data_IF_066177096228
#
_entry.id   IF_066177096228
#
_cell.length_a   1.000
_cell.length_b   1.000
_cell.length_c   1.000
_cell.angle_alpha   90.00
_cell.angle_beta   90.00
_cell.angle_gamma   90.00
#
_symmetry.space_group_name_H-M   'P 1'
#
loop_
_entity.id
_entity.type
_entity.pdbx_description
1 polymer ?
#
# COMPACT_ATOMS: atom_id res chain seq x y z
N UNK A 1 0.46 35.00 9.68
CA UNK A 1 1.67 34.80 9.25
C UNK A 1 2.24 33.84 8.41
N UNK A 2 3.10 32.93 7.36
CA UNK A 2 3.24 32.01 6.65
C UNK A 2 3.48 30.77 7.46
N UNK A 3 2.37 29.91 7.23
CA UNK A 3 2.98 28.30 7.62
C UNK A 3 3.81 27.66 6.19
N UNK A 4 5.41 28.13 6.08
CA UNK A 4 5.94 26.86 5.08
C UNK A 4 6.83 25.92 6.29
N UNK A 5 6.41 24.96 6.90
CA UNK A 5 7.27 24.14 7.22
C UNK A 5 7.95 23.49 6.54
N UNK A 6 9.33 22.95 6.77
CA UNK A 6 10.77 22.68 6.51
C UNK A 6 10.77 21.59 5.90
N UNK A 7 9.92 20.79 5.44
CA UNK A 7 10.34 19.57 4.34
C UNK A 7 11.50 19.60 4.48
N UNK A 8 12.73 18.67 4.65
CA UNK A 8 13.99 18.84 4.30
C UNK A 8 14.21 17.15 4.17
N UNK A 9 14.41 16.64 2.40
CA UNK A 9 14.92 15.36 2.35
C UNK A 9 15.95 15.21 2.42
N UNK A 10 16.26 14.44 2.94
CA UNK A 10 17.72 14.00 3.77
C UNK A 10 18.17 12.66 2.81
N UNK A 11 19.09 12.75 2.12
CA UNK A 11 19.78 11.05 1.25
C UNK A 11 20.96 11.42 2.20
N UNK A 12 20.92 10.11 2.70
CA UNK A 12 22.30 9.23 3.14
C UNK A 12 22.72 8.13 3.14
N UNK A 13 23.93 8.19 2.41
CA UNK A 13 24.42 6.55 2.08
C UNK A 13 25.19 6.21 3.13
N UNK A 14 24.26 5.37 3.63
CA UNK A 14 24.99 4.19 4.89
C UNK A 14 25.61 3.09 4.45
N UNK A 15 26.99 3.55 4.05
CA UNK A 15 27.79 2.49 4.46
C UNK A 15 28.12 2.11 5.66
N UNK A 16 27.81 1.10 6.10
CA UNK A 16 28.09 0.42 7.65
C UNK A 16 28.74 -1.07 7.70
N UNK A 17 30.15 -1.47 7.84
CA UNK A 17 30.90 -2.59 8.79
C UNK A 17 30.10 -2.79 9.44
N UNK A 18 29.61 -3.88 9.35
CA UNK A 18 29.18 -4.56 10.69
C UNK A 18 30.29 -5.35 11.64
N UNK A 19 30.42 -4.58 12.76
CA UNK A 19 30.67 -4.82 14.06
C UNK A 19 30.14 -3.98 15.39
N UNK A 20 30.39 -4.65 16.50
CA UNK A 20 29.54 -4.18 17.37
C UNK A 20 29.95 -2.81 18.48
N UNK A 21 29.50 -2.00 18.40
CA UNK A 21 29.36 -0.63 19.28
C UNK A 21 29.64 1.16 18.27
N UNK A 22 28.32 1.44 19.42
CA UNK A 22 28.37 2.32 18.55
C UNK A 22 29.64 3.74 19.17
N UNK A 23 30.42 4.31 18.13
CA UNK A 23 31.59 5.43 18.37
C UNK A 23 30.85 6.55 17.11
N UNK A 24 31.01 7.91 17.93
CA UNK A 24 31.00 8.67 16.67
C UNK A 24 31.94 9.36 16.12
N UNK A 25 32.25 9.22 14.85
CA UNK A 25 33.77 9.66 13.91
C UNK A 25 33.41 11.04 14.08
N UNK A 26 34.27 11.98 14.41
CA UNK A 26 34.28 13.61 14.77
C UNK A 26 34.37 14.40 13.53
N UNK A 27 33.79 14.62 12.67
CA UNK A 27 33.90 15.23 11.59
C UNK A 27 35.34 16.82 12.20
N UNK A 28 36.16 16.95 11.24
CA UNK A 28 37.20 17.90 11.63
C UNK A 28 36.94 19.51 11.17
N UNK A 29 37.28 20.38 12.09
CA UNK A 29 36.86 21.77 11.73
C UNK A 29 37.39 22.24 10.21
N UNK A 30 36.70 22.80 9.20
CA UNK A 30 36.78 23.49 8.14
C UNK A 30 36.83 23.13 7.11
N UNK A 31 35.79 22.65 6.40
CA UNK A 31 35.67 21.92 4.94
C UNK A 31 34.54 23.05 4.13
N UNK A 32 35.39 23.83 3.41
CA UNK A 32 33.84 24.92 2.44
C UNK A 32 33.75 24.01 1.60
N UNK A 33 32.01 24.31 1.07
CA UNK A 33 31.44 23.78 0.14
C UNK A 33 32.15 24.16 -1.49
N UNK A 34 32.50 23.34 -2.18
CA UNK A 34 32.29 23.74 -3.40
C UNK A 34 32.43 22.74 -4.10
N UNK A 35 31.46 22.18 -4.96
CA UNK A 35 31.55 21.64 -6.61
C UNK A 35 32.00 20.02 -6.37
N UNK A 36 31.13 19.51 -7.17
CA UNK A 36 31.07 17.92 -8.25
C UNK A 36 30.89 16.74 -6.86
N UNK A 37 29.59 16.24 -7.07
CA UNK A 37 29.46 14.86 -6.32
C UNK A 37 29.44 13.97 -7.09
N UNK A 38 30.20 14.13 -8.39
CA UNK A 38 30.69 12.25 -9.24
C UNK A 38 32.05 12.12 -8.78
N UNK A 39 32.55 11.60 -8.13
CA UNK A 39 33.95 11.12 -7.71
C UNK A 39 34.28 10.91 -6.73
N UNK A 40 34.14 9.38 -6.31
CA UNK A 40 35.26 8.44 -5.92
C UNK A 40 35.01 6.92 -5.76
N UNK A 41 35.66 6.61 -6.99
CA UNK A 41 36.10 5.58 -6.92
C UNK A 41 36.77 5.16 -6.06
N UNK A 42 36.41 3.92 -5.06
CA UNK A 42 37.45 3.01 -4.77
C UNK A 42 37.09 1.67 -5.26
N UNK A 43 38.55 0.69 -4.86
CA UNK A 43 38.77 -0.07 -5.30
C UNK A 43 37.89 -1.43 -4.99
N UNK A 44 36.81 -2.47 -5.97
CA UNK A 44 36.13 -3.44 -5.65
C UNK A 44 36.83 -4.27 -5.07
N UNK A 45 36.32 -4.74 -4.06
CA UNK A 45 36.68 -5.85 -3.29
C UNK A 45 35.67 -6.39 -2.63
N UNK A 46 35.23 -7.65 -2.80
CA UNK A 46 34.15 -8.63 -2.42
C UNK A 46 33.12 -8.29 -1.08
N UNK A 47 32.40 -8.85 -1.49
CA UNK A 47 30.98 -9.50 -0.25
C UNK A 47 30.39 -8.63 0.47
N UNK A 48 30.66 -6.94 0.11
CA UNK A 48 29.33 -6.49 0.79
C UNK A 48 28.49 -5.70 0.22
N UNK A 49 26.96 -6.06 0.82
CA UNK A 49 25.74 -5.49 0.05
C UNK A 49 25.79 -3.81 0.12
N UNK A 50 25.60 -3.17 -0.87
CA UNK A 50 25.00 -1.53 -0.20
C UNK A 50 23.97 -1.88 -0.21
N UNK A 51 23.62 -0.80 0.73
CA UNK A 51 21.99 -0.64 1.04
C UNK A 51 21.59 0.76 0.31
N UNK A 52 20.69 1.32 0.21
CA UNK A 52 19.88 2.61 -0.22
C UNK A 52 18.91 2.85 0.51
N UNK A 53 18.80 3.56 1.65
CA UNK A 53 17.96 3.67 1.99
C UNK A 53 17.51 5.62 1.77
N UNK A 54 16.32 5.94 1.48
CA UNK A 54 15.65 6.86 1.78
C UNK A 54 14.23 7.37 2.35
N UNK A 55 14.63 8.56 3.29
CA UNK A 55 13.45 8.73 4.16
C UNK A 55 13.01 10.26 4.33
N UNK A 56 11.99 10.68 4.28
CA UNK A 56 11.08 11.66 5.03
C UNK A 56 11.33 12.24 6.49
N UNK A 57 11.81 13.15 6.89
CA UNK A 57 11.98 13.67 8.24
C UNK A 57 10.97 15.18 8.59
N UNK A 58 9.74 14.74 9.33
CA UNK A 58 9.16 16.02 9.49
C UNK A 58 9.38 16.32 10.76
N UNK A 59 9.97 17.80 11.26
CA UNK A 59 10.13 18.01 12.30
C UNK A 59 9.30 19.62 12.52
N UNK A 60 8.67 19.57 13.59
CA UNK A 60 7.34 20.89 13.70
C UNK A 60 7.81 21.83 14.93
N UNK A 61 7.95 22.83 15.37
CA UNK A 61 7.88 23.87 16.04
C UNK A 61 7.57 23.50 17.33
N UNK A 62 6.78 22.77 17.83
CA UNK A 62 6.26 22.00 19.11
C UNK A 62 7.00 20.86 19.58
N UNK A 63 8.12 20.25 19.20
CA UNK A 63 8.96 19.79 19.46
C UNK A 63 8.48 18.23 19.01
N UNK A 64 7.93 17.75 18.40
CA UNK A 64 7.49 16.68 17.89
C UNK A 64 8.28 16.60 16.33
N UNK A 65 9.09 15.12 16.49
CA UNK A 65 10.07 14.66 15.03
C UNK A 65 9.65 13.54 14.80
N UNK A 66 8.97 13.18 13.35
CA UNK A 66 8.80 11.92 12.82
C UNK A 66 9.42 11.64 11.62
N UNK A 67 10.19 10.22 11.26
CA UNK A 67 11.26 10.19 10.39
C UNK A 67 10.58 9.11 9.97
N UNK A 68 10.10 8.87 8.82
CA UNK A 68 9.67 7.33 8.28
C UNK A 68 10.61 7.85 6.70
N UNK A 69 10.75 5.91 6.11
CA UNK A 69 11.43 5.72 5.30
C UNK A 69 11.63 4.65 4.39
N UNK A 70 12.49 4.18 3.64
CA UNK A 70 12.37 2.88 3.00
C UNK A 70 13.78 2.66 2.16
N UNK A 71 14.04 1.53 1.57
CA UNK A 71 14.88 1.39 0.32
C UNK A 71 15.33 -0.06 0.38
N UNK A 72 15.99 -0.50 -0.97
CA UNK A 72 16.58 -1.74 -1.28
C UNK A 72 17.92 -1.87 -0.92
N UNK A 73 18.16 -2.96 -0.63
CA UNK A 73 19.59 -4.08 -0.31
C UNK A 73 19.74 -4.35 -1.91
N UNK A 74 21.15 -3.61 -2.51
CA UNK A 74 21.70 -4.25 -3.89
C UNK A 74 22.72 -5.16 -3.63
N UNK A 75 22.67 -6.01 -2.98
CA UNK A 75 23.68 -7.05 -3.35
C UNK A 75 24.03 -7.37 -4.89
N UNK A 76 25.63 -7.13 -5.03
CA UNK A 76 26.04 -7.53 -6.41
C UNK A 76 26.37 -9.32 -6.50
N UNK A 77 25.33 -10.12 -6.71
CA UNK A 77 25.66 -11.04 -6.70
C UNK A 77 23.98 -11.98 -6.55
N UNK A 78 24.01 -13.15 -7.02
CA UNK A 78 23.03 -14.18 -7.08
C UNK A 78 22.09 -14.10 -5.65
N UNK A 79 21.65 -13.34 -5.44
CA UNK A 79 20.75 -13.27 -4.27
C UNK A 79 19.30 -12.32 -4.30
N UNK A 80 18.11 -12.76 -4.14
CA UNK A 80 17.26 -12.48 -3.71
C UNK A 80 16.70 -10.59 -3.60
N UNK A 81 16.92 -9.64 -3.86
CA UNK A 81 16.38 -7.86 -3.27
C UNK A 81 15.98 -7.96 -1.90
N UNK A 82 16.57 -7.42 -1.16
CA UNK A 82 15.85 -7.05 0.40
C UNK A 82 15.52 -5.59 0.63
N UNK A 83 13.83 -5.61 0.72
CA UNK A 83 13.40 -4.12 0.94
C UNK A 83 13.33 -4.10 2.67
N UNK A 84 13.84 -3.13 3.05
CA UNK A 84 13.76 -2.54 4.64
C UNK A 84 12.49 -1.16 4.21
N UNK A 85 11.75 -1.07 5.83
CA UNK A 85 11.15 -0.05 5.84
C UNK A 85 11.65 0.65 7.13
N UNK A 86 11.62 2.22 7.94
CA UNK A 86 12.28 2.46 8.90
C UNK A 86 10.77 3.70 9.06
N UNK A 87 10.23 3.54 10.51
CA UNK A 87 9.81 4.60 11.32
C UNK A 87 10.32 4.93 12.55
N UNK A 88 10.36 6.01 12.94
CA UNK A 88 10.72 6.59 13.92
C UNK A 88 10.42 7.74 14.43
N UNK A 89 9.65 7.79 15.53
CA UNK A 89 8.68 9.14 16.48
C UNK A 89 9.89 9.45 17.51
N UNK A 90 9.81 10.99 17.80
CA UNK A 90 10.56 11.25 18.97
C UNK A 90 9.95 12.66 19.31
N UNK A 91 9.75 13.07 20.55
CA UNK A 91 8.93 13.97 21.38
C UNK A 91 10.63 14.69 21.88
N UNK A 92 10.65 15.85 21.93
CA UNK A 92 12.00 16.83 22.66
C UNK A 92 11.14 17.67 23.53
N UNK A 93 10.48 17.31 24.32
CA UNK A 93 10.03 18.40 25.52
C UNK A 93 11.10 19.48 25.39
N UNK A 94 11.26 20.98 25.32
CA UNK A 94 11.90 21.94 25.53
C UNK A 94 11.53 22.91 26.33
N UNK A 95 11.74 22.08 28.03
CA UNK A 95 11.02 23.19 29.00
C UNK A 95 11.76 24.74 29.24
N UNK A 96 10.84 25.32 28.54
CA UNK A 96 10.93 26.90 28.83
C UNK A 96 10.92 27.45 30.34
N UNK A 97 11.63 27.81 30.87
CA UNK A 97 11.93 29.02 32.12
C UNK A 97 11.68 28.29 33.43
N UNK A 98 12.69 28.77 34.24
CA UNK A 98 12.58 29.52 35.38
C UNK A 98 13.52 28.17 36.28
N UNK A 99 14.08 28.74 37.45
CA UNK A 99 15.08 28.06 38.20
C UNK A 99 15.02 27.25 39.35
N UNK A 100 15.67 25.74 39.65
CA UNK A 100 15.65 25.48 40.93
C UNK A 100 16.71 24.26 40.60
N UNK A 101 18.26 24.67 41.06
CA UNK A 101 18.37 23.56 42.03
C UNK A 101 18.73 21.90 42.19
N UNK A 102 19.71 21.81 42.89
CA UNK A 102 20.38 20.19 42.85
C UNK A 102 19.24 19.26 43.18
N UNK A 103 19.40 17.58 42.14
CA UNK A 103 18.55 16.87 42.82
C UNK A 103 17.90 16.15 41.00
N UNK A 104 18.80 14.93 40.90
CA UNK A 104 18.73 14.15 40.21
C UNK A 104 17.33 13.07 39.96
N UNK A 105 16.77 13.01 38.39
CA UNK A 105 15.98 12.46 38.25
C UNK A 105 16.93 11.83 36.50
N UNK A 106 17.24 10.63 36.22
CA UNK A 106 17.78 10.38 35.43
C UNK A 106 16.85 9.11 34.87
N UNK A 107 15.89 9.08 33.81
CA UNK A 107 15.22 8.13 32.92
C UNK A 107 14.60 8.79 31.90
N UNK A 108 15.31 8.60 30.69
CA UNK A 108 15.15 8.47 29.62
C UNK A 108 14.77 7.24 28.98
N UNK A 109 13.25 7.23 28.99
CA UNK A 109 12.88 6.35 28.41
C UNK A 109 12.44 6.14 27.04
N UNK A 110 13.40 5.23 25.75
CA UNK A 110 13.27 4.91 24.88
C UNK A 110 12.63 3.63 24.45
N UNK A 111 11.12 3.54 24.32
CA UNK A 111 11.05 2.23 23.90
C UNK A 111 10.74 2.70 22.01
N UNK A 112 11.81 2.89 21.05
CA UNK A 112 11.49 1.97 19.99
C UNK A 112 11.19 0.76 19.73
N UNK A 113 10.51 0.53 19.07
CA UNK A 113 9.34 -0.37 18.57
C UNK A 113 10.26 -0.93 17.35
N UNK A 114 11.12 -1.78 17.45
CA UNK A 114 11.30 -2.24 16.10
C UNK A 114 11.03 -3.37 15.97
N UNK A 115 10.01 -3.77 14.59
CA UNK A 115 9.31 -4.65 13.80
C UNK A 115 10.32 -4.93 12.30
N UNK A 116 10.26 -5.50 12.70
CA UNK A 116 11.41 -6.29 11.06
C UNK A 116 10.95 -7.44 10.64
N UNK A 117 9.89 -7.26 9.04
CA UNK A 117 9.33 -7.99 8.18
C UNK A 117 10.41 -8.55 7.29
N UNK A 118 10.45 -9.94 8.07
CA UNK A 118 11.45 -10.94 7.51
C UNK A 118 10.85 -12.06 6.55
N UNK A 119 10.38 -11.62 4.87
CA UNK A 119 9.49 -12.67 4.48
C UNK A 119 10.83 -13.88 3.64
N UNK A 120 11.32 -14.68 4.24
CA UNK A 120 11.66 -15.65 3.20
C UNK A 120 11.08 -17.21 3.74
N UNK A 121 10.82 -18.25 3.11
CA UNK A 121 9.89 -19.07 3.81
C UNK A 121 11.08 -20.37 4.50
N UNK A 122 10.73 -20.72 5.54
CA UNK A 122 11.43 -21.69 6.67
C UNK A 122 11.29 -22.88 6.23
N UNK A 123 12.14 -23.51 5.82
CA UNK A 123 12.56 -24.95 5.26
C UNK A 123 13.22 -25.33 6.79
N UNK A 124 12.13 -26.37 7.43
CA UNK A 124 12.99 -26.92 8.47
C UNK A 124 13.68 -28.35 8.63
N UNK A 125 14.92 -27.99 8.81
CA UNK A 125 16.07 -29.15 9.10
C UNK A 125 15.20 -29.52 10.51
N UNK A 126 14.86 -30.91 11.09
CA UNK A 126 15.26 -31.84 12.33
C UNK A 126 15.87 -33.22 12.10
N UNK A 127 17.04 -33.62 12.44
CA UNK A 127 17.40 -34.73 12.92
C UNK A 127 16.98 -35.60 14.06
N UNK A 128 16.61 -36.79 13.89
CA UNK A 128 16.65 -37.48 15.20
C UNK A 128 17.11 -38.68 14.37
N UNK A 129 17.78 -39.72 15.20
CA UNK A 129 18.77 -40.58 15.20
C UNK A 129 17.81 -41.92 15.44
N UNK A 130 18.40 -43.54 14.59
CA UNK A 130 17.34 -44.85 13.98
C UNK A 130 16.86 -45.86 15.22
N UNK A 131 15.74 -46.39 15.11
CA UNK A 131 15.79 -47.73 15.72
C UNK A 131 14.95 -48.29 14.17
N UNK A 132 15.78 -49.84 14.62
CA UNK A 132 15.73 -51.00 13.43
C UNK A 132 14.31 -51.50 13.35
N UNK A 133 14.08 -52.43 12.39
CA UNK A 133 13.69 -53.37 11.76
C UNK A 133 12.10 -53.41 11.32
N UNK A 134 12.17 -53.62 10.14
CA UNK A 134 11.85 -55.08 9.70
C UNK A 134 12.17 -55.20 7.84
N UNK A 135 13.23 -55.91 7.14
CA UNK A 135 12.81 -56.60 6.11
C UNK A 135 11.51 -56.74 5.21
N UNK A 136 11.16 -55.58 4.74
CA UNK A 136 10.51 -55.84 3.70
C UNK A 136 10.87 -55.85 1.83
N UNK A 137 11.28 -57.01 1.14
CA UNK A 137 11.91 -56.90 0.02
C UNK A 137 10.71 -55.79 -0.57
N UNK A 138 11.81 -55.27 -1.38
CA UNK A 138 11.82 -54.14 -2.38
C UNK A 138 11.32 -54.73 -3.68
N UNK A 139 9.59 -54.59 -4.16
CA UNK A 139 9.06 -54.84 -5.16
C UNK A 139 9.72 -53.53 -5.96
N UNK A 140 10.42 -54.28 -7.30
CA UNK A 140 11.15 -53.66 -8.39
C UNK A 140 10.37 -51.89 -8.68
N UNK A 141 11.20 -50.95 -8.65
CA UNK A 141 10.41 -49.90 -9.54
C UNK A 141 9.59 -49.87 -10.47
N UNK A 142 8.37 -49.04 -10.12
CA UNK A 142 7.48 -49.40 -11.50
C UNK A 142 7.93 -48.08 -12.17
N UNK A 143 8.32 -48.42 -13.48
CA UNK A 143 8.75 -47.70 -14.81
C UNK A 143 8.35 -46.34 -14.17
N UNK A 144 9.05 -44.89 -14.50
CA UNK A 144 8.53 -43.69 -14.24
C UNK A 144 6.68 -43.97 -15.57
N UNK A 145 5.87 -43.56 -15.29
CA UNK A 145 4.58 -43.02 -16.05
C UNK A 145 5.08 -42.82 -17.23
N UNK A 146 4.89 -43.46 -18.37
CA UNK A 146 4.79 -43.19 -19.58
C UNK A 146 4.39 -41.83 -19.65
N UNK A 147 5.30 -41.20 -20.28
CA UNK A 147 5.07 -39.94 -20.72
C UNK A 147 3.85 -39.98 -21.99
N UNK A 148 2.22 -39.32 -21.57
CA UNK A 148 1.71 -39.72 -23.08
C UNK A 148 2.10 -39.33 -24.24
N UNK A 149 2.30 -40.30 -25.04
CA UNK A 149 3.04 -39.74 -26.12
C UNK A 149 1.92 -39.32 -27.26
N UNK A 150 2.20 -37.88 -27.27
CA UNK A 150 1.12 -36.85 -28.23
C UNK A 150 1.14 -37.85 -29.36
N UNK A 151 -0.08 -38.14 -29.83
CA UNK A 151 -0.18 -38.59 -30.56
C UNK A 151 -0.07 -37.61 -32.06
N UNK A 152 -0.25 -36.58 -32.03
CA UNK A 152 -0.04 -35.41 -33.05
C UNK A 152 0.78 -34.45 -32.41
N UNK A 153 1.73 -34.13 -32.15
CA UNK A 153 2.54 -33.14 -31.34
C UNK A 153 2.29 -31.82 -31.78
N UNK A 154 2.26 -31.56 -33.26
CA UNK A 154 2.29 -30.36 -33.92
C UNK A 154 0.78 -30.40 -34.73
N UNK A 155 -0.05 -31.02 -34.08
CA UNK A 155 -1.81 -30.81 -34.30
C UNK A 155 -1.85 -29.44 -34.08
N UNK A 156 -2.81 -29.31 -33.63
CA UNK A 156 -3.94 -28.34 -33.42
C UNK A 156 -5.24 -28.62 -33.34
N UNK A 157 -5.92 -29.71 -32.52
CA UNK A 157 -6.86 -30.87 -32.26
C UNK A 157 -8.25 -29.95 -31.84
N UNK A 158 -7.92 -28.74 -31.36
CA UNK A 158 -8.99 -28.07 -30.37
C UNK A 158 -9.03 -26.82 -31.61
N UNK A 159 -7.99 -26.44 -32.52
CA UNK A 159 -8.09 -25.36 -33.33
C UNK A 159 -7.88 -23.83 -32.92
N UNK A 160 -7.71 -23.99 -32.09
CA UNK A 160 -7.37 -22.44 -30.95
C UNK A 160 -6.00 -21.45 -31.32
N UNK A 161 -5.59 -22.26 -32.35
CA UNK A 161 -4.05 -22.32 -32.67
C UNK A 161 -3.05 -22.52 -32.28
N UNK A 162 -2.69 -22.85 -30.67
CA UNK A 162 -1.97 -23.85 -30.30
C UNK A 162 -1.66 -24.68 -30.65
N UNK A 163 -0.15 -25.74 -30.63
CA UNK A 163 0.13 -26.85 -30.82
C UNK A 163 -0.07 -27.89 -29.91
N UNK A 164 -0.43 -28.75 -30.07
CA UNK A 164 -0.64 -29.86 -28.93
C UNK A 164 0.30 -30.28 -28.14
N UNK A 165 1.76 -30.17 -28.54
CA UNK A 165 3.34 -30.35 -27.69
C UNK A 165 2.91 -28.63 -26.75
N UNK A 166 3.17 -27.72 -27.54
CA UNK A 166 2.65 -26.36 -27.30
C UNK A 166 1.91 -26.61 -25.54
N UNK A 167 0.48 -26.79 -25.53
CA UNK A 167 -0.37 -27.22 -24.60
C UNK A 167 0.41 -27.84 -23.67
N UNK A 168 0.70 -28.94 -24.37
CA UNK A 168 0.79 -30.33 -22.62
C UNK A 168 2.54 -29.52 -22.24
N UNK A 169 3.50 -28.65 -23.35
CA UNK A 169 4.70 -28.86 -22.79
C UNK A 169 5.08 -27.35 -22.22
N UNK A 170 4.31 -26.69 -21.94
CA UNK A 170 4.86 -24.83 -21.85
C UNK A 170 3.45 -24.55 -21.38
N UNK A 171 2.22 -24.59 -21.76
CA UNK A 171 1.27 -23.90 -21.09
C UNK A 171 0.49 -24.37 -20.06
N UNK A 172 0.19 -25.98 -20.29
CA UNK A 172 -0.02 -27.09 -19.10
C UNK A 172 -1.79 -27.00 -19.50
N UNK A 173 -2.47 -26.76 -20.79
CA UNK A 173 -3.52 -27.00 -21.35
C UNK A 173 -3.97 -27.99 -21.99
N UNK A 174 -5.68 -28.21 -21.73
CA UNK A 174 -5.99 -29.42 -23.00
C UNK A 174 -5.96 -29.53 -24.25
N UNK A 175 -5.22 -30.28 -25.04
CA UNK A 175 -5.49 -30.10 -26.05
C UNK A 175 -6.25 -30.29 -27.32
N UNK A 176 -7.43 -30.75 -26.50
CA UNK A 176 -8.85 -31.11 -27.06
C UNK A 176 -9.61 -29.60 -26.60
N UNK A 177 -9.60 -28.95 -25.88
CA UNK A 177 -10.22 -27.79 -24.72
C UNK A 177 -9.57 -26.69 -25.39
N UNK A 178 -10.23 -25.60 -26.71
CA UNK A 178 -10.01 -24.41 -26.86
C UNK A 178 -9.69 -23.36 -25.94
N UNK A 179 -10.13 -23.75 -24.59
CA UNK A 179 -10.95 -22.93 -23.60
C UNK A 179 -10.50 -23.72 -22.11
N UNK A 180 -9.14 -23.54 -21.48
CA UNK A 180 -9.04 -24.50 -20.27
C UNK A 180 -9.42 -24.19 -19.02
N UNK A 181 -9.58 -22.94 -18.80
CA UNK A 181 -10.27 -22.32 -17.57
C UNK A 181 -11.77 -22.17 -18.00
N UNK A 182 -12.27 -22.28 -19.17
CA UNK A 182 -13.51 -21.59 -19.25
C UNK A 182 -13.86 -20.25 -18.59
N UNK A 183 -12.93 -19.29 -19.02
CA UNK A 183 -13.25 -17.73 -18.49
C UNK A 183 -13.88 -17.20 -19.98
N UNK A 184 -14.02 -17.85 -20.92
CA UNK A 184 -14.39 -17.38 -22.19
C UNK A 184 -13.53 -16.72 -23.03
N UNK A 185 -12.11 -16.33 -23.33
CA UNK A 185 -11.42 -16.37 -24.02
C UNK A 185 -10.64 -18.46 -24.08
N UNK A 186 -10.02 -18.30 -25.47
CA UNK A 186 -9.66 -18.97 -25.36
C UNK A 186 -7.86 -19.09 -25.50
N UNK A 187 -7.35 -20.46 -25.14
CA UNK A 187 -5.84 -20.60 -24.77
C UNK A 187 -5.22 -20.05 -25.83
N UNK A 188 -5.52 -20.12 -26.94
CA UNK A 188 -4.48 -19.35 -28.42
C UNK A 188 -4.56 -17.93 -28.72
N UNK A 189 -5.67 -17.43 -28.06
CA UNK A 189 -5.74 -16.32 -28.15
C UNK A 189 -5.75 -15.83 -26.20
N UNK A 190 -5.25 -16.12 -25.25
CA UNK A 190 -4.32 -15.57 -24.17
C UNK A 190 -3.18 -15.48 -24.47
N UNK A 191 -2.79 -16.81 -24.69
CA UNK A 191 -1.13 -16.57 -25.28
C UNK A 191 -0.34 -15.40 -26.46
N UNK A 192 -1.27 -15.22 -27.09
CA UNK A 192 -0.75 -14.60 -28.24
C UNK A 192 -1.22 -13.34 -28.19
N UNK A 193 -2.26 -12.80 -27.56
CA UNK A 193 -3.61 -11.96 -27.83
C UNK A 193 -3.18 -10.72 -26.48
N UNK A 194 -3.79 -11.56 -25.26
CA UNK A 194 -3.83 -10.74 -23.83
C UNK A 194 -2.75 -11.15 -23.00
N UNK A 195 -1.82 -11.77 -22.94
CA UNK A 195 -0.79 -12.73 -22.47
C UNK A 195 -1.36 -12.86 -20.90
N UNK A 196 -2.31 -13.48 -21.02
CA UNK A 196 -2.79 -13.93 -19.39
C UNK A 196 -2.66 -15.40 -19.25
N UNK A 197 -2.79 -16.16 -18.09
CA UNK A 197 -2.50 -17.56 -18.07
C UNK A 197 -4.01 -18.59 -17.98
N UNK A 198 -3.35 -19.11 -19.50
CA UNK A 198 -4.66 -19.78 -19.65
C UNK A 198 -5.10 -21.05 -19.11
N UNK A 199 -4.67 -21.49 -17.83
CA UNK A 199 -5.24 -21.95 -17.18
C UNK A 199 -5.92 -21.86 -15.59
N UNK A 200 -6.19 -20.20 -15.56
CA UNK A 200 -6.39 -19.37 -14.99
C UNK A 200 -7.63 -18.68 -15.07
N UNK A 201 -8.98 -19.00 -15.25
CA UNK A 201 -10.04 -18.20 -15.54
C UNK A 201 -9.85 -16.17 -15.28
N UNK A 202 -8.61 -16.07 -14.11
CA UNK A 202 -9.07 -14.99 -13.14
C UNK A 202 -7.35 -14.89 -13.17
N UNK A 203 -6.40 -14.18 -13.74
CA UNK A 203 -5.15 -13.94 -14.23
C UNK A 203 -4.48 -12.95 -12.90
N UNK A 204 -5.13 -11.68 -12.48
CA UNK A 204 -4.47 -11.36 -11.69
C UNK A 204 -5.41 -11.37 -9.72
N UNK A 205 -6.22 -12.30 -10.11
CA UNK A 205 -6.95 -12.89 -8.46
C UNK A 205 -7.26 -11.55 -8.07
N UNK A 206 -7.92 -10.65 -8.62
CA UNK A 206 -8.74 -9.83 -8.34
C UNK A 206 -9.94 -10.08 -8.15
N UNK A 207 -11.19 -10.79 -8.39
CA UNK A 207 -12.09 -11.20 -8.64
C UNK A 207 -13.30 -11.26 -9.98
N UNK A 208 -12.40 -10.60 -11.07
CA UNK A 208 -13.00 -10.63 -12.40
C UNK A 208 -12.17 -11.72 -13.24
N UNK A 209 -13.06 -12.27 -14.03
CA UNK A 209 -12.53 -13.71 -15.14
C UNK A 209 -12.15 -12.66 -15.95
N UNK A 210 -10.75 -12.96 -16.29
CA UNK A 210 -9.92 -12.16 -17.73
C UNK A 210 -10.94 -11.99 -19.11
N UNK A 211 -11.84 -12.28 -19.25
CA UNK A 211 -12.91 -12.96 -20.48
C UNK A 211 -13.74 -12.04 -19.99
N UNK A 212 -14.25 -11.08 -18.83
CA UNK A 212 -15.13 -10.61 -18.19
C UNK A 212 -14.20 -8.96 -18.62
N UNK A 213 -13.08 -8.81 -18.03
CA UNK A 213 -12.85 -7.81 -18.06
C UNK A 213 -12.02 -7.25 -19.42
N UNK A 214 -11.73 -8.57 -20.34
CA UNK A 214 -11.71 -7.99 -21.76
C UNK A 214 -12.89 -7.81 -22.69
N UNK A 215 -13.76 -8.57 -22.89
CA UNK A 215 -14.72 -8.68 -23.60
C UNK A 215 -15.68 -7.51 -22.94
N UNK A 216 -16.06 -7.03 -21.59
CA UNK A 216 -17.35 -6.49 -20.98
C UNK A 216 -16.91 -5.37 -20.39
N UNK A 217 -15.47 -5.38 -19.38
CA UNK A 217 -15.63 -3.88 -18.88
C UNK A 217 -14.10 -3.64 -19.16
N UNK A 218 -13.74 -3.69 -20.42
CA UNK A 218 -12.25 -3.44 -20.98
C UNK A 218 -11.16 -2.88 -20.11
N UNK A 219 -10.86 -3.18 -18.72
CA UNK A 219 -10.23 -3.35 -17.40
C UNK A 219 -8.53 -4.15 -18.37
N UNK A 220 -7.65 -4.13 -16.98
CA UNK A 220 -6.52 -5.00 -17.49
C UNK A 220 -6.37 -6.31 -16.95
N UNK A 221 -6.37 -7.43 -17.52
CA UNK A 221 -6.64 -8.69 -16.59
C UNK A 221 -5.55 -9.49 -16.31
N UNK A 222 -3.96 -8.49 -16.04
CA UNK A 222 -3.34 -8.61 -15.42
C UNK A 222 -2.42 -7.87 -14.02
N UNK A 223 -3.49 -6.82 -14.10
CA UNK A 223 -3.12 -5.52 -13.12
C UNK A 223 -4.84 -5.53 -12.36
N UNK A 224 -4.58 -5.89 -11.08
CA UNK A 224 -6.24 -6.12 -10.39
C UNK A 224 -7.20 -4.34 -9.90
N UNK A 225 -6.41 -3.69 -10.19
CA UNK A 225 -6.24 -2.51 -9.96
C UNK A 225 -6.08 -1.40 -11.59
N UNK A 226 -7.16 -1.56 -12.38
CA UNK A 226 -6.87 -0.82 -13.48
C UNK A 226 -6.31 0.63 -13.21
N UNK A 227 -7.04 1.90 -12.73
CA UNK A 227 -7.23 3.02 -12.71
C UNK A 227 -6.47 3.72 -11.82
N UNK A 228 -6.04 2.51 -10.66
CA UNK A 228 -4.70 3.34 -10.13
C UNK A 228 -5.32 3.45 -8.57
N UNK A 229 -6.61 3.13 -8.37
CA UNK A 229 -7.33 4.17 -7.25
C UNK A 229 -6.84 3.41 -5.59
N UNK A 230 -6.88 2.47 -5.17
CA UNK A 230 -6.69 1.32 -4.83
C UNK A 230 -7.50 0.73 -4.01
N UNK A 231 -8.85 1.03 -5.26
CA UNK A 231 -9.73 -0.03 -5.58
C UNK A 231 -9.72 -1.03 -5.98
N UNK A 232 -10.11 -2.78 -6.22
CA UNK A 232 -9.40 -3.61 -6.85
C UNK A 232 -10.79 -3.15 -8.10
N UNK A 233 -10.77 -3.75 -9.51
CA UNK A 233 -11.64 -3.64 -10.53
C UNK A 233 -12.98 -4.41 -10.10
N UNK A 234 -12.92 -5.82 -9.67
CA UNK A 234 -13.52 -7.02 -9.03
C UNK A 234 -14.77 -5.94 -8.11
N UNK A 235 -13.92 -5.49 -6.88
CA UNK A 235 -14.46 -4.58 -5.95
C UNK A 235 -15.19 -3.72 -6.68
N UNK A 236 -14.87 -2.91 -7.20
CA UNK A 236 -15.49 -1.85 -8.10
C UNK A 236 -16.82 -2.07 -8.85
N UNK A 237 -16.71 -3.01 -9.87
CA UNK A 237 -18.24 -4.09 -10.22
C UNK A 237 -18.99 -4.64 -9.27
N UNK A 238 -18.64 -5.08 -8.08
CA UNK A 238 -19.75 -6.36 -8.04
C UNK A 238 -20.13 -5.76 -6.10
N UNK A 239 -18.71 -5.09 -5.82
CA UNK A 239 -19.70 -4.49 -4.37
C UNK A 239 -20.00 -3.18 -4.33
N UNK A 240 -19.17 -2.34 -5.18
CA UNK A 240 -19.42 -0.13 -5.19
C UNK A 240 -20.40 0.01 -6.10
N UNK A 241 -20.15 -0.46 -7.66
CA UNK A 241 -20.81 0.24 -8.41
C UNK A 241 -20.36 1.28 -9.22
N UNK A 242 -18.24 1.14 -8.70
CA UNK A 242 -17.69 2.08 -9.50
C UNK A 242 -17.38 2.04 -10.75
N UNK A 243 -17.02 2.74 -11.52
CA UNK A 243 -16.17 2.89 -12.73
C UNK A 243 -14.51 2.38 -12.63
N UNK A 244 -14.53 1.22 -12.81
CA UNK A 244 -12.57 0.83 -12.59
C UNK A 244 -12.22 1.22 -13.78
N UNK A 245 -12.76 2.34 -14.23
CA UNK A 245 -11.26 2.78 -15.00
C UNK A 245 -11.76 4.30 -15.10
N UNK A 246 -12.19 5.07 -13.99
CA UNK A 246 -12.09 6.24 -13.59
C UNK A 246 -11.85 6.24 -12.00
N UNK A 247 -10.90 7.07 -11.10
CA UNK A 247 -10.63 6.75 -9.99
C UNK A 247 -11.09 8.01 -9.26
N UNK A 248 -12.18 8.21 -9.49
CA UNK A 248 -13.16 9.11 -9.10
C UNK A 248 -14.35 9.16 -9.92
N UNK A 249 -15.22 8.35 -9.48
CA UNK A 249 -16.56 7.76 -10.62
C UNK A 249 -17.51 8.81 -10.15
N UNK A 250 -17.56 9.27 -9.19
CA UNK A 250 -18.52 10.66 -9.16
C UNK A 250 -17.97 12.25 -9.34
N UNK A 251 -16.69 12.25 -9.18
CA UNK A 251 -15.77 13.54 -9.82
C UNK A 251 -16.38 14.58 -8.53
N UNK A 252 -16.62 13.96 -7.93
CA UNK A 252 -16.17 15.15 -6.70
C UNK A 252 -14.72 15.42 -6.06
N UNK A 253 -13.50 14.74 -6.51
CA UNK A 253 -12.23 14.66 -6.67
C UNK A 253 -11.81 14.00 -5.01
N UNK A 254 -12.35 13.33 -4.77
CA UNK A 254 -11.85 12.41 -3.99
C UNK A 254 -11.90 10.90 -4.93
N UNK A 255 -10.71 10.05 -4.07
CA UNK A 255 -10.84 8.53 -5.07
C UNK A 255 -11.43 7.72 -4.42
N UNK A 256 -12.24 6.91 -5.13
CA UNK A 256 -12.98 5.74 -5.28
C UNK A 256 -12.06 5.07 -4.26
N UNK A 257 -11.32 4.52 -4.07
CA UNK A 257 -10.11 3.69 -3.43
C UNK A 257 -10.09 4.78 -1.92
N UNK A 258 -9.89 5.55 -1.80
CA UNK A 258 -10.00 6.27 -0.69
C UNK A 258 -11.37 6.89 0.09
N UNK A 259 -12.36 6.99 -0.67
CA UNK A 259 -13.71 7.04 -0.26
C UNK A 259 -14.23 5.46 0.53
N UNK A 260 -13.99 4.67 0.15
CA UNK A 260 -14.50 3.43 0.24
C UNK A 260 -13.38 2.89 1.75
N UNK A 261 -12.37 3.29 1.70
CA UNK A 261 -11.25 2.91 2.98
C UNK A 261 -10.67 3.57 3.97
N UNK A 262 -10.69 4.67 3.88
CA UNK A 262 -10.53 5.72 5.00
C UNK A 262 -11.84 6.57 5.34
N UNK A 263 -13.07 6.76 4.41
CA UNK A 263 -13.77 8.03 4.35
C UNK A 263 -15.00 6.93 4.84
N UNK A 264 -15.50 5.94 4.38
CA UNK A 264 -16.40 5.16 4.41
C UNK A 264 -17.44 5.54 3.82
N UNK A 265 -17.17 6.43 3.14
CA UNK A 265 -18.34 7.20 1.70
C UNK A 265 -18.69 6.21 0.47
N UNK A 266 -20.08 6.96 -0.27
CA UNK A 266 -19.81 5.75 -1.50
C UNK A 266 -19.74 6.87 -2.88
N UNK A 267 -18.53 6.29 -3.39
CA UNK A 267 -17.89 6.57 -4.60
C UNK A 267 -18.41 6.86 -5.68
N UNK A 268 -19.94 6.45 -5.56
CA UNK A 268 -20.74 7.08 -6.54
C UNK A 268 -21.46 7.79 -6.02
N UNK A 269 -21.22 8.42 -5.46
CA UNK A 269 -21.99 10.01 -4.93
C UNK A 269 -21.23 10.62 -3.92
N UNK A 270 -21.26 11.65 -4.81
CA UNK A 270 -20.17 12.92 -4.63
C UNK A 270 -20.52 14.03 -3.47
N UNK A 271 -21.98 13.43 -2.55
CA UNK A 271 -22.94 13.78 -1.80
C UNK A 271 -23.40 12.80 -0.86
N UNK A 272 -22.57 12.15 0.02
CA UNK A 272 -22.66 10.42 0.12
C UNK A 272 -24.49 10.46 1.39
N UNK A 273 -24.46 11.51 2.39
CA UNK A 273 -25.68 11.84 3.16
C UNK A 273 -26.76 12.80 2.52
N UNK A 274 -26.46 13.71 1.87
CA UNK A 274 -27.32 14.19 1.11
C UNK A 274 -27.51 15.46 1.33
N UNK A 275 -26.81 16.16 2.16
CA UNK A 275 -27.41 17.73 2.94
C UNK A 275 -27.11 18.87 2.33
N UNK A 276 -25.96 18.68 1.06
CA UNK A 276 -25.68 19.40 -0.15
C UNK A 276 -24.25 19.90 -0.24
N UNK A 277 -23.22 19.53 0.65
CA UNK A 277 -22.39 19.33 0.85
C UNK A 277 -21.54 18.03 -0.19
N UNK A 278 -20.13 18.29 -0.79
CA UNK A 278 -19.68 17.30 -1.28
C UNK A 278 -19.10 16.62 -0.26
N UNK A 279 -18.81 15.42 -0.34
CA UNK A 279 -17.61 14.78 0.64
C UNK A 279 -16.07 14.83 0.92
N UNK A 280 -15.98 15.59 -0.29
CA UNK A 280 -14.39 16.25 -0.11
C UNK A 280 -14.62 17.51 0.51
N UNK A 281 -15.93 18.12 0.27
CA UNK A 281 -15.37 19.62 0.34
C UNK A 281 -16.18 19.62 2.22
N UNK A 282 -16.69 18.27 2.83
CA UNK A 282 -16.62 18.34 4.59
C UNK A 282 -15.35 17.55 5.14
N UNK A 283 -14.94 16.90 4.35
CA UNK A 283 -13.32 16.54 4.79
C UNK A 283 -12.21 17.29 4.69
N UNK A 284 -11.94 18.09 3.65
CA UNK A 284 -11.06 19.04 3.34
C UNK A 284 -11.18 20.57 4.17
N UNK A 285 -12.32 21.36 3.73
CA UNK A 285 -12.71 21.97 4.54
C UNK A 285 -13.47 22.41 5.92
N UNK A 286 -14.53 21.48 6.34
CA UNK A 286 -15.11 21.45 6.90
C UNK A 286 -15.03 20.94 8.45
N UNK A 287 -14.28 19.66 8.00
CA UNK A 287 -13.99 18.51 8.88
C UNK A 287 -15.05 17.84 9.70
N UNK A 288 -16.44 17.87 8.82
CA UNK A 288 -17.22 16.92 9.69
C UNK A 288 -17.77 15.81 8.74
N UNK A 289 -18.09 14.90 9.54
CA UNK A 289 -18.37 13.85 8.95
C UNK A 289 -19.47 13.14 8.04
N UNK A 290 -18.80 12.66 6.82
CA UNK A 290 -19.39 13.17 5.42
C UNK A 290 -20.61 12.05 5.28
N UNK A 291 -20.77 11.36 6.07
CA UNK A 291 -21.83 9.84 6.48
C UNK A 291 -22.93 10.81 7.24
N UNK A 292 -23.07 11.71 7.39
CA UNK A 292 -23.76 12.45 8.49
C UNK A 292 -24.29 13.79 8.31
N UNK A 293 -25.67 14.32 8.07
CA UNK A 293 -26.34 15.08 7.64
C UNK A 293 -26.35 16.14 8.66
N UNK A 294 -26.00 15.71 9.83
CA UNK A 294 -25.86 16.49 10.80
C UNK A 294 -24.90 15.96 12.25
N UNK A 295 -23.58 16.92 11.74
CA UNK A 295 -22.22 15.87 12.52
C UNK A 295 -21.87 16.05 14.02
N UNK A 296 -22.79 17.32 14.84
CA UNK A 296 -22.64 17.62 16.16
C UNK A 296 -23.74 17.61 16.82
N UNK A 297 -24.72 16.74 16.16
CA UNK A 297 -26.03 16.65 16.53
C UNK A 297 -27.11 17.88 16.96
N UNK A 298 -27.00 18.82 16.61
CA UNK A 298 -27.43 19.90 17.07
C UNK A 298 -28.66 20.44 16.53
N UNK A 299 -28.83 19.80 15.51
CA UNK A 299 -30.35 20.36 14.82
C UNK A 299 -30.18 21.23 13.68
N UNK A 300 -29.08 21.40 13.17
CA UNK A 300 -28.67 21.69 11.76
C UNK A 300 -27.97 21.07 10.70
N UNK A 301 -28.04 20.84 9.55
CA UNK A 301 -27.45 20.22 8.95
C UNK A 301 -26.33 20.97 8.61
N UNK A 302 -24.90 20.46 8.47
CA UNK A 302 -23.54 21.22 8.14
C UNK A 302 -23.67 22.05 6.69
N UNK A 303 -24.54 21.58 5.86
CA UNK A 303 -24.73 22.70 4.82
C UNK A 303 -25.28 23.66 5.62
N UNK A 304 -26.90 23.56 6.22
CA UNK A 304 -27.25 24.97 6.27
C UNK A 304 -26.91 25.52 7.57
N UNK A 305 -25.54 25.12 8.04
CA UNK A 305 -25.14 26.06 9.05
C UNK A 305 -23.94 26.68 8.08
N UNK A 306 -23.20 26.26 7.05
CA UNK A 306 -22.25 26.77 6.33
C UNK A 306 -22.66 27.64 5.28
N UNK A 307 -24.00 27.61 4.92
CA UNK A 307 -24.38 28.62 4.18
C UNK A 307 -25.49 29.77 4.61
N UNK A 308 -26.30 29.31 5.89
CA UNK A 308 -27.50 29.88 6.35
C UNK A 308 -26.87 30.66 7.47
N UNK A 309 -26.80 29.59 8.48
CA UNK A 309 -26.75 30.30 10.18
C UNK A 309 -24.94 30.77 10.02
N UNK A 310 -24.46 30.51 9.46
CA UNK A 310 -23.44 30.95 9.32
C UNK A 310 -22.43 30.06 10.90
N UNK A 311 -23.10 28.99 11.44
CA UNK A 311 -22.16 28.67 13.07
C UNK A 311 -21.13 27.43 12.41
N UNK A 312 -20.80 26.74 13.63
CA UNK A 312 -19.98 26.01 13.49
C UNK A 312 -19.94 24.47 13.30
N UNK A 313 -20.00 23.90 11.45
CA UNK A 313 -20.94 22.25 11.97
C UNK A 313 -19.93 21.51 12.40
N UNK A 314 -18.72 21.76 13.50
CA UNK A 314 -18.61 20.80 14.22
C UNK A 314 -18.66 21.09 15.86
N UNK A 315 -19.70 22.27 16.66
CA UNK A 315 -19.65 23.00 16.92
C UNK A 315 -21.02 23.20 17.60
N UNK A 316 -21.80 22.67 18.84
CA UNK A 316 -23.37 22.86 18.68
C UNK A 316 -23.39 23.76 19.59
N UNK A 317 -22.62 24.69 19.53
CA UNK A 317 -22.95 25.84 20.62
C UNK A 317 -22.13 26.90 19.85
N UNK A 318 -22.11 27.37 18.82
CA UNK A 318 -21.49 28.26 18.35
C UNK A 318 -21.03 29.77 18.95
N UNK A 319 -22.07 30.22 20.16
CA UNK A 319 -21.47 31.29 20.65
C UNK A 319 -21.30 31.06 21.88
N UNK A 320 -21.28 29.76 22.50
CA UNK A 320 -21.00 29.20 24.32
C UNK A 320 -22.15 29.71 24.86
N UNK A 321 -23.47 30.24 24.65
CA UNK A 321 -24.51 30.74 25.70
C UNK A 321 -25.57 29.73 26.37
N UNK A 322 -25.03 28.14 26.11
CA UNK A 322 -25.87 26.59 25.94
C UNK A 322 -26.62 27.00 25.55
N UNK A 323 -27.57 27.49 24.88
CA UNK A 323 -28.34 26.78 24.57
C UNK A 323 -27.90 26.69 22.53
N UNK A 324 -28.00 25.15 21.99
CA UNK A 324 -27.84 24.27 20.44
C UNK A 324 -27.76 25.52 19.75
N UNK A 325 -27.31 25.77 18.60
CA UNK A 325 -27.44 26.61 17.53
C UNK A 325 -28.95 26.15 16.56
N UNK A 326 -29.10 24.67 16.18
CA UNK A 326 -30.24 24.27 15.73
C UNK A 326 -31.77 24.56 16.68
N UNK A 327 -31.57 25.52 17.93
CA UNK A 327 -32.38 25.72 18.86
C UNK A 327 -32.25 27.07 18.98
N UNK A 328 -31.15 27.71 18.82
CA UNK A 328 -31.03 29.25 19.04
C UNK A 328 -31.39 30.11 18.19
N UNK A 329 -32.42 31.38 18.52
CA UNK A 329 -32.99 31.90 17.52
C UNK A 329 -31.97 33.23 17.24
N UNK A 330 -30.84 33.19 17.93
CA UNK A 330 -29.06 34.16 18.16
C UNK A 330 -28.14 33.86 17.87
N UNK A 331 -27.66 32.62 17.01
CA UNK A 331 -26.54 31.34 17.91
C UNK A 331 -25.34 31.82 17.62
N UNK A 332 -25.16 33.21 17.24
CA UNK A 332 -24.02 34.25 17.03
C UNK A 332 -24.00 34.96 18.20
N UNK A 333 -24.57 35.17 19.10
CA UNK A 333 -24.52 36.14 20.16
C UNK A 333 -24.68 35.53 21.32
N UNK A 334 -23.71 35.60 22.43
CA UNK A 334 -23.57 35.13 23.58
C UNK A 334 -24.31 35.68 24.46
N UNK A 335 -24.90 37.02 24.32
CA UNK A 335 -25.37 38.37 25.48
C UNK A 335 -26.80 38.29 25.92
N UNK A 336 -27.18 37.20 26.10
CA UNK A 336 -28.92 37.22 26.48
C UNK A 336 -28.54 37.16 27.99
#
# INVERSE_FOLDING_TARGET
AGWLDRMTLIGEIFGKHIDHGFDRVAVPEGATASENPFALFAPIGAENPIEGLVGVRFASKWGLDFTAGGGGGFTAGFGSPRYRVFAALRFTFSAAGEAAEEGGFDDTFSEGWEETWDTTPSGTEETESPEETSEETPTPPETPAEAEEIENPNGDDDGDGLTNFEELSRFHTDPNNPDSDGDGISDGAEVRNYPTDPTKADSDEDGLSDGLEILTFNTTPNNPDSDGDGLTDGDEIDSYASDPKNPDSDGDGLWDGLEVSDYHTDPTKADTDGDGLSDRVEIERWFTDPTKTDSDEDGLSDAEEVTRTQTDPFGPDTDGDGILDGADPDPLDARK
#
